data_IF_645929535232
#
_entry.id   IF_645929535232
#
_cell.length_a   1.000
_cell.length_b   1.000
_cell.length_c   1.000
_cell.angle_alpha   90.00
_cell.angle_beta   90.00
_cell.angle_gamma   90.00
#
_symmetry.space_group_name_H-M   'P 1'
#
loop_
_entity.id
_entity.type
_entity.pdbx_description
1 polymer ?
#
# COMPACT_ATOMS: atom_id res chain seq x y z
N UNK A 1 -25.10 -56.84 12.10
CA UNK A 1 -25.63 -55.71 12.38
C UNK A 1 -25.13 -54.11 11.81
N UNK A 2 -25.50 -54.24 10.04
CA UNK A 2 -24.49 -53.68 9.71
C UNK A 2 -24.92 -51.80 8.91
N UNK A 3 -26.25 -51.93 8.40
CA UNK A 3 -26.64 -50.93 8.08
C UNK A 3 -27.99 -49.82 8.19
N UNK A 4 -29.19 -50.83 8.91
CA UNK A 4 -29.98 -50.35 9.28
C UNK A 4 -30.14 -49.53 11.01
N UNK A 5 -29.10 -49.82 11.82
CA UNK A 5 -28.24 -49.22 13.27
C UNK A 5 -27.50 -48.25 12.57
N UNK A 6 -27.11 -47.55 10.93
CA UNK A 6 -26.08 -46.75 10.99
C UNK A 6 -27.15 -45.15 10.36
N UNK A 7 -28.54 -45.70 9.49
CA UNK A 7 -29.65 -44.73 9.43
C UNK A 7 -30.14 -44.70 10.63
N UNK A 8 -30.62 -45.11 11.33
CA UNK A 8 -31.38 -44.73 13.06
C UNK A 8 -30.51 -43.76 13.63
N UNK A 9 -28.61 -44.00 13.89
CA UNK A 9 -27.85 -42.72 14.45
C UNK A 9 -27.98 -41.72 13.83
N UNK A 10 -27.87 -41.84 12.48
CA UNK A 10 -27.96 -40.92 11.68
C UNK A 10 -28.92 -39.64 11.61
N UNK A 11 -30.41 -40.73 11.59
CA UNK A 11 -31.59 -39.67 12.08
C UNK A 11 -31.96 -39.60 13.14
N UNK A 12 -31.15 -39.90 14.64
CA UNK A 12 -30.96 -39.15 15.67
C UNK A 12 -30.25 -38.07 15.48
N UNK A 13 -28.81 -38.15 15.20
CA UNK A 13 -27.83 -36.61 15.03
C UNK A 13 -28.82 -35.79 13.99
N UNK A 14 -28.86 -36.26 12.85
CA UNK A 14 -30.01 -35.00 12.46
C UNK A 14 -31.46 -34.46 13.58
N UNK A 15 -32.11 -34.67 14.17
CA UNK A 15 -32.33 -34.18 15.07
C UNK A 15 -32.42 -33.31 15.74
N UNK A 16 -30.66 -33.44 16.38
CA UNK A 16 -29.89 -32.74 17.43
C UNK A 16 -29.17 -31.69 16.27
N UNK A 17 -29.52 -31.55 15.58
CA UNK A 17 -28.92 -30.49 14.24
C UNK A 17 -29.24 -29.08 14.29
N UNK A 18 -30.58 -28.69 14.66
CA UNK A 18 -30.88 -27.02 14.92
C UNK A 18 -29.40 -26.06 15.74
N UNK A 19 -28.58 -27.37 17.08
CA UNK A 19 -27.83 -26.32 17.25
C UNK A 19 -26.49 -26.28 16.54
N UNK A 20 -26.21 -26.97 15.45
CA UNK A 20 -25.25 -26.81 14.96
C UNK A 20 -25.38 -26.02 13.71
N UNK A 21 -26.19 -25.41 13.42
CA UNK A 21 -26.99 -24.90 12.22
C UNK A 21 -26.82 -23.25 13.40
N UNK A 22 -27.14 -23.46 14.49
CA UNK A 22 -26.53 -21.95 15.30
C UNK A 22 -25.00 -21.71 15.31
N UNK A 23 -24.43 -22.58 16.02
CA UNK A 23 -22.74 -22.64 15.46
C UNK A 23 -22.23 -21.82 14.11
N UNK A 24 -22.81 -22.62 13.70
CA UNK A 24 -22.44 -22.54 12.52
C UNK A 24 -22.83 -21.26 11.43
N UNK A 25 -23.66 -20.62 11.99
CA UNK A 25 -24.10 -19.53 11.41
C UNK A 25 -23.44 -18.54 11.99
N UNK A 26 -23.23 -18.47 13.82
CA UNK A 26 -21.97 -17.27 14.42
C UNK A 26 -20.98 -17.62 13.59
N UNK A 27 -20.45 -18.74 13.34
CA UNK A 27 -18.70 -19.07 13.01
C UNK A 27 -18.85 -18.19 11.38
N UNK A 28 -20.21 -18.44 10.75
CA UNK A 28 -20.18 -17.75 8.90
C UNK A 28 -19.92 -16.22 9.39
N UNK A 29 -20.83 -15.72 10.36
CA UNK A 29 -20.99 -14.35 10.65
C UNK A 29 -19.45 -13.66 11.03
N UNK A 30 -19.09 -14.72 11.96
CA UNK A 30 -17.51 -13.83 12.29
C UNK A 30 -16.78 -14.40 10.95
N UNK A 31 -16.58 -14.87 10.04
CA UNK A 31 -15.97 -14.90 9.28
C UNK A 31 -16.12 -14.12 8.59
N UNK A 32 -16.98 -13.70 8.01
CA UNK A 32 -17.66 -12.36 7.18
C UNK A 32 -17.21 -11.31 7.84
N UNK A 33 -17.30 -11.16 8.92
CA UNK A 33 -17.09 -9.88 9.54
C UNK A 33 -15.43 -9.97 9.24
N UNK A 34 -14.83 -10.90 9.63
CA UNK A 34 -13.45 -10.94 9.24
C UNK A 34 -12.89 -10.57 7.56
N UNK A 35 -13.17 -11.13 6.74
CA UNK A 35 -13.64 -10.78 5.73
C UNK A 35 -13.77 -9.51 4.86
N UNK A 36 -14.92 -8.90 5.25
CA UNK A 36 -15.37 -7.56 5.13
C UNK A 36 -14.43 -6.34 5.86
N UNK A 37 -13.79 -6.35 7.32
CA UNK A 37 -12.66 -5.87 7.36
C UNK A 37 -11.74 -5.88 6.57
N UNK A 38 -10.96 -7.15 6.42
CA UNK A 38 -9.96 -7.48 5.69
C UNK A 38 -9.78 -6.68 4.18
N UNK A 39 -11.54 -6.56 3.61
CA UNK A 39 -11.74 -6.11 2.56
C UNK A 39 -11.48 -4.32 2.39
N UNK A 40 -12.08 -4.12 3.77
CA UNK A 40 -12.36 -2.39 4.32
C UNK A 40 -10.42 -2.09 4.07
N UNK A 41 -9.88 -2.81 5.01
CA UNK A 41 -8.60 -2.66 5.29
C UNK A 41 -7.50 -2.36 3.77
N UNK A 42 -7.57 -3.53 2.93
CA UNK A 42 -7.16 -3.48 1.67
C UNK A 42 -7.72 -2.43 0.78
N UNK A 43 -9.06 -2.17 0.98
CA UNK A 43 -9.19 -1.00 -0.01
C UNK A 43 -9.00 0.67 0.77
N UNK A 44 -9.00 1.10 1.95
CA UNK A 44 -8.33 1.68 2.84
C UNK A 44 -7.11 2.07 1.76
N UNK A 45 -6.21 1.08 2.23
CA UNK A 45 -5.03 0.89 2.25
C UNK A 45 -4.32 1.05 0.77
N UNK A 46 -5.44 0.60 -0.52
CA UNK A 46 -5.89 1.30 -1.51
C UNK A 46 -5.95 2.64 -2.29
N UNK A 47 -6.58 3.36 -1.84
CA UNK A 47 -7.34 4.01 -1.83
C UNK A 47 -6.16 5.79 -0.61
N UNK A 48 -5.49 4.99 -0.08
CA UNK A 48 -4.55 5.93 0.33
C UNK A 48 -3.26 6.08 -0.33
N UNK A 49 -2.96 4.89 -1.15
CA UNK A 49 -1.83 4.95 -2.34
C UNK A 49 -2.81 5.30 -3.57
N UNK A 50 -3.94 5.56 -3.31
CA UNK A 50 -4.32 6.46 -4.76
C UNK A 50 -4.30 8.28 -4.80
N UNK A 51 -4.54 8.07 -3.35
CA UNK A 51 -4.57 9.80 -2.66
C UNK A 51 -3.13 10.70 -2.21
N UNK A 52 -1.68 9.24 -2.53
CA UNK A 52 -0.71 9.73 -2.97
C UNK A 52 -0.34 10.09 -1.26
N UNK A 53 -1.25 9.33 -0.38
CA UNK A 53 -1.42 9.79 1.39
C UNK A 53 -0.82 8.66 1.89
N UNK A 54 0.26 7.94 2.19
CA UNK A 54 0.41 6.81 3.20
C UNK A 54 2.48 6.67 3.20
N UNK A 55 2.92 6.20 4.05
CA UNK A 55 4.51 6.22 4.37
C UNK A 55 5.25 6.37 3.31
N UNK A 56 4.90 5.38 2.27
CA UNK A 56 5.59 5.77 1.39
C UNK A 56 5.90 6.54 0.39
N UNK A 57 4.79 8.33 0.80
CA UNK A 57 5.30 9.66 0.63
C UNK A 57 5.54 10.44 1.42
N UNK A 58 6.41 9.89 2.80
CA UNK A 58 6.84 10.65 3.29
C UNK A 58 8.24 11.24 2.81
N UNK A 59 8.39 12.24 3.48
CA UNK A 59 9.85 12.99 3.05
C UNK A 59 11.15 12.29 3.57
N UNK A 60 12.10 11.72 2.82
CA UNK A 60 13.01 11.43 2.98
C UNK A 60 14.34 12.33 3.55
N UNK A 61 15.10 12.40 4.57
CA UNK A 61 15.90 13.41 5.12
C UNK A 61 15.12 14.67 4.21
N UNK A 62 14.33 15.22 5.11
CA UNK A 62 13.96 16.35 4.06
C UNK A 62 13.43 16.66 3.14
N UNK A 63 13.67 15.51 2.50
CA UNK A 63 13.39 15.67 1.09
C UNK A 63 11.99 15.04 0.09
N UNK A 64 10.99 15.94 -0.04
CA UNK A 64 9.34 15.73 -0.51
C UNK A 64 10.11 15.15 -1.71
N UNK A 65 8.61 14.13 -2.29
CA UNK A 65 8.16 14.38 -3.80
C UNK A 65 8.37 14.93 -4.47
N UNK A 66 7.69 15.72 -3.88
CA UNK A 66 7.36 17.43 -4.69
C UNK A 66 8.78 18.26 -4.92
N UNK A 67 9.60 18.29 -4.13
CA UNK A 67 11.03 18.72 -3.96
C UNK A 67 11.82 18.15 -5.34
N UNK A 68 11.65 16.82 -4.88
CA UNK A 68 12.22 15.56 -5.76
C UNK A 68 12.44 15.91 -7.23
N UNK A 69 10.88 15.76 -7.52
CA UNK A 69 10.06 16.07 -9.10
C UNK A 69 10.34 17.32 -10.02
N UNK A 70 10.47 18.57 -8.60
CA UNK A 70 10.57 19.61 -9.19
C UNK A 70 12.11 19.58 -9.22
N UNK A 71 12.84 19.41 -8.74
CA UNK A 71 14.76 19.16 -9.14
C UNK A 71 14.88 18.82 -10.46
N UNK A 72 14.45 17.30 -10.59
CA UNK A 72 14.69 16.59 -11.80
C UNK A 72 13.84 17.55 -12.94
N UNK A 73 12.29 17.97 -12.75
CA UNK A 73 12.26 19.05 -13.80
C UNK A 73 12.90 20.45 -14.35
N UNK A 74 13.79 21.10 -13.45
CA UNK A 74 14.63 21.94 -13.80
C UNK A 74 16.00 21.35 -14.27
N UNK A 75 16.36 20.24 -13.78
CA UNK A 75 17.49 19.31 -14.58
C UNK A 75 17.35 18.93 -16.01
N UNK A 76 15.87 18.57 -16.63
CA UNK A 76 15.39 18.33 -17.38
C UNK A 76 15.01 19.56 -18.58
N UNK A 77 14.57 20.94 -17.90
CA UNK A 77 14.73 22.32 -18.31
C UNK A 77 15.97 22.79 -18.66
N UNK A 78 16.64 22.73 -18.06
CA UNK A 78 18.09 22.71 -18.44
C UNK A 78 19.26 21.87 -19.07
N UNK A 79 18.71 20.54 -19.17
CA UNK A 79 19.21 19.90 -20.43
C UNK A 79 20.10 18.66 -20.08
N UNK A 80 20.18 18.69 -18.87
CA UNK A 80 21.46 18.47 -18.20
C UNK A 80 20.61 17.27 -17.05
N UNK A 81 21.89 16.32 -16.73
CA UNK A 81 21.83 15.16 -15.51
C UNK A 81 22.66 15.21 -14.91
N UNK A 82 23.46 16.16 -14.87
CA UNK A 82 24.64 16.31 -13.68
C UNK A 82 24.01 16.20 -12.14
N UNK A 83 24.59 15.06 -11.32
CA UNK A 83 24.34 15.19 -10.40
C UNK A 83 24.47 16.39 -9.25
N UNK A 84 26.05 17.14 -9.38
CA UNK A 84 26.30 18.59 -8.85
C UNK A 84 25.54 19.49 -9.16
N UNK A 85 24.91 19.49 -10.22
CA UNK A 85 23.90 20.83 -10.38
C UNK A 85 22.67 20.04 -9.28
N UNK A 86 22.31 18.78 -9.20
CA UNK A 86 21.04 17.90 -8.51
C UNK A 86 21.40 18.62 -7.12
N UNK A 87 22.43 18.27 -6.46
CA UNK A 87 22.78 18.62 -5.36
C UNK A 87 22.95 20.29 -5.04
N UNK A 88 23.34 21.27 -5.56
CA UNK A 88 23.56 22.34 -5.60
C UNK A 88 21.72 23.12 -5.56
N UNK A 89 20.99 22.99 -5.78
CA UNK A 89 19.33 22.50 -6.23
C UNK A 89 18.89 22.13 -4.61
N UNK A 90 19.31 21.01 -4.59
CA UNK A 90 19.20 20.56 -3.35
C UNK A 90 19.15 21.44 -2.23
N UNK A 91 20.77 21.67 -1.92
CA UNK A 91 21.29 22.41 -1.04
C UNK A 91 20.58 23.92 -0.95
N UNK A 92 20.35 24.20 -1.70
CA UNK A 92 19.48 25.90 -1.91
C UNK A 92 17.61 25.53 -1.04
N UNK A 93 17.58 24.27 -1.04
CA UNK A 93 16.53 23.99 -0.24
C UNK A 93 16.77 23.56 1.43
N UNK A 94 17.97 24.16 1.66
CA UNK A 94 18.62 23.35 2.81
C UNK A 94 18.44 21.95 2.40
N UNK A 95 19.00 21.40 2.39
CA UNK A 95 19.01 19.61 2.04
C UNK A 95 20.74 19.22 1.82
N UNK A 96 21.38 18.97 2.37
CA UNK A 96 22.56 18.51 2.54
C UNK A 96 23.07 17.85 1.26
N UNK A 97 24.08 17.73 0.18
CA UNK A 97 24.68 16.63 -0.62
C UNK A 97 24.72 15.05 -0.44
N UNK A 98 24.86 14.92 0.97
CA UNK A 98 24.69 13.67 1.33
C UNK A 98 23.03 13.14 1.78
N UNK A 99 22.53 13.80 2.04
CA UNK A 99 21.16 13.98 2.24
C UNK A 99 20.00 14.00 1.02
N UNK A 100 20.36 14.55 0.11
CA UNK A 100 19.78 14.23 -1.60
C UNK A 100 20.27 13.28 -2.16
N UNK A 101 21.25 12.43 -1.95
CA UNK A 101 22.11 11.21 -2.46
C UNK A 101 21.47 9.94 -1.79
N UNK A 102 21.32 10.09 -0.26
CA UNK A 102 20.19 8.78 0.32
C UNK A 102 19.01 9.14 -0.08
N UNK A 103 18.60 10.57 0.14
CA UNK A 103 17.06 10.71 -0.59
C UNK A 103 16.47 10.30 -1.85
N UNK A 104 17.37 10.44 -2.63
CA UNK A 104 17.25 10.01 -4.23
C UNK A 104 17.30 8.39 -4.02
N UNK A 105 17.59 7.60 -3.84
CA UNK A 105 18.20 6.17 -3.45
C UNK A 105 16.87 5.41 -3.06
N UNK A 106 16.41 6.11 -1.72
CA UNK A 106 15.48 5.54 -1.20
C UNK A 106 14.17 6.26 -2.09
N UNK A 107 13.90 7.05 -2.67
CA UNK A 107 12.98 7.54 -3.72
C UNK A 107 12.75 6.57 -4.84
N UNK A 108 13.99 6.21 -5.36
CA UNK A 108 14.19 5.06 -6.49
C UNK A 108 13.54 3.62 -5.71
N UNK A 109 14.13 3.62 -4.80
CA UNK A 109 13.50 1.71 -3.91
C UNK A 109 12.16 1.76 -3.99
N UNK A 110 11.18 3.31 -3.50
CA UNK A 110 9.81 3.45 -3.40
C UNK A 110 9.45 3.63 -4.36
N UNK A 111 9.69 3.96 -5.67
CA UNK A 111 9.33 3.68 -6.89
C UNK A 111 9.16 2.17 -7.40
N UNK A 112 9.89 1.73 -7.22
CA UNK A 112 10.16 0.48 -7.31
C UNK A 112 8.90 -0.75 -6.35
N UNK A 113 9.22 -0.44 -5.24
CA UNK A 113 8.34 -1.22 -4.41
C UNK A 113 7.13 -1.09 -4.39
N UNK A 114 6.53 0.74 -4.88
CA UNK A 114 5.42 1.32 -4.96
C UNK A 114 4.57 1.88 -6.45
N UNK A 115 4.14 1.70 -7.31
CA UNK A 115 3.65 2.40 -8.07
C UNK A 115 2.91 3.25 -8.31
N UNK A 116 2.36 3.30 -7.32
CA UNK A 116 1.39 4.91 -6.77
C UNK A 116 2.48 6.13 -6.53
N UNK A 117 3.77 5.60 -6.16
CA UNK A 117 4.57 6.86 -5.77
C UNK A 117 5.47 7.55 -7.19
N UNK A 118 5.90 5.70 -7.89
CA UNK A 118 5.64 6.79 -9.68
C UNK A 118 5.05 7.22 -10.67
N UNK A 119 4.19 6.90 -10.51
CA UNK A 119 2.61 7.72 -11.00
C UNK A 119 2.88 9.25 -10.14
N UNK A 120 2.68 9.65 -9.25
CA UNK A 120 2.71 10.60 -8.36
C UNK A 120 3.72 11.65 -8.93
N UNK A 121 5.07 10.92 -8.90
CA UNK A 121 6.19 11.55 -9.42
C UNK A 121 6.13 11.81 -10.61
N UNK A 122 5.51 11.51 -11.74
CA UNK A 122 5.45 11.44 -12.93
C UNK A 122 4.15 12.55 -13.08
N UNK A 123 2.99 12.80 -12.68
CA UNK A 123 2.19 13.96 -12.54
C UNK A 123 3.06 15.09 -12.06
N UNK A 124 3.62 15.02 -10.98
CA UNK A 124 4.65 16.40 -10.64
C UNK A 124 5.40 16.64 -11.24
N UNK A 125 6.65 15.45 -12.03
CA UNK A 125 7.42 16.58 -12.82
C UNK A 125 6.98 17.00 -14.46
N UNK A 126 5.83 16.27 -14.57
CA UNK A 126 5.35 16.97 -15.99
C UNK A 126 4.43 17.86 -15.47
N UNK A 127 4.10 18.93 -14.84
CA UNK A 127 3.56 19.75 -14.14
C UNK A 127 2.26 19.39 -14.19
N UNK A 128 1.71 18.35 -14.06
CA UNK A 128 -0.15 18.03 -14.18
C UNK A 128 -0.71 17.43 -12.69
#
# INVERSE_FOLDING_TARGET
MGLFKQMKDMKNVVAEAPGMVQQANEMAANAQQMAAQQQAAAAQQSAAAEAGTGPDFEPVNGLSLEIYAEIARTLNAEGTTDQNRARQLAEARGISGADWDAAVAEWTARMTRNHAVGKRFNSLYMGR
#
